data_IF_134620899987
#
_entry.id   IF_134620899987
#
_cell.length_a   1.000
_cell.length_b   1.000
_cell.length_c   1.000
_cell.angle_alpha   90.00
_cell.angle_beta   90.00
_cell.angle_gamma   90.00
#
_symmetry.space_group_name_H-M   'P 1'
#
loop_
_entity.id
_entity.type
_entity.pdbx_description
1 polymer ?
#
# COMPACT_ATOMS: atom_id res chain seq x y z
N UNK A 1 -24.04 1.53 30.33
CA UNK A 1 -23.41 2.99 29.93
C UNK A 1 -21.95 2.63 29.69
N UNK A 2 -21.66 2.44 28.11
CA UNK A 2 -21.02 2.05 27.14
C UNK A 2 -19.92 3.72 27.26
N UNK A 3 -18.65 3.36 28.17
CA UNK A 3 -17.27 4.18 28.19
C UNK A 3 -17.28 4.07 26.34
N UNK A 4 -18.00 5.33 25.80
CA UNK A 4 -16.85 5.54 24.12
C UNK A 4 -15.71 5.52 24.41
N UNK A 5 -15.22 4.88 24.11
CA UNK A 5 -13.61 4.84 24.22
C UNK A 5 -13.27 6.14 23.08
N UNK A 6 -12.23 6.96 23.81
CA UNK A 6 -12.08 8.22 22.95
C UNK A 6 -10.96 7.92 21.66
N UNK A 7 -11.42 7.28 20.64
CA UNK A 7 -10.92 6.74 19.35
C UNK A 7 -10.63 8.26 18.27
N UNK A 8 -9.92 7.99 17.78
CA UNK A 8 -9.91 9.13 16.92
C UNK A 8 -9.16 8.13 15.84
N UNK A 9 -9.68 9.26 14.21
CA UNK A 9 -8.99 8.84 12.62
C UNK A 9 -7.78 9.12 13.01
N UNK A 10 -6.86 8.32 12.12
CA UNK A 10 -5.35 8.58 11.82
C UNK A 10 -5.14 7.99 10.41
N UNK A 11 -4.56 8.65 9.76
CA UNK A 11 -4.10 8.29 8.21
C UNK A 11 -3.30 7.54 8.29
N UNK A 12 -2.75 6.31 7.62
CA UNK A 12 -2.11 5.64 7.52
C UNK A 12 -1.20 5.04 6.47
N UNK A 13 -0.39 4.83 6.01
CA UNK A 13 0.55 4.72 5.19
C UNK A 13 1.43 3.53 5.03
N UNK A 14 1.52 1.97 4.94
CA UNK A 14 2.18 1.11 5.97
C UNK A 14 2.99 0.40 4.75
N UNK A 15 3.50 0.89 3.36
CA UNK A 15 3.69 0.12 2.81
C UNK A 15 5.04 1.40 1.17
N UNK A 16 6.22 1.57 2.19
CA UNK A 16 6.79 2.91 2.19
C UNK A 16 8.30 2.31 1.56
N UNK A 17 8.96 2.67 0.59
CA UNK A 17 10.20 2.00 0.42
C UNK A 17 11.42 3.00 0.69
N UNK A 18 12.62 2.38 0.87
CA UNK A 18 13.76 3.23 0.91
C UNK A 18 14.71 3.63 -0.45
N UNK A 19 14.57 4.18 -1.17
CA UNK A 19 15.37 4.27 -2.47
C UNK A 19 17.27 4.31 -1.97
N UNK A 20 17.53 5.17 -1.22
CA UNK A 20 19.05 5.17 -0.73
C UNK A 20 18.74 5.69 1.06
N UNK A 21 20.05 4.88 1.32
CA UNK A 21 20.50 5.92 2.33
C UNK A 21 21.12 7.51 2.44
N UNK A 22 21.19 7.80 4.04
CA UNK A 22 22.01 9.45 3.72
C UNK A 22 23.34 9.25 3.27
N UNK A 23 23.83 8.35 3.23
CA UNK A 23 25.13 8.13 2.56
C UNK A 23 24.84 8.05 1.12
N UNK A 24 23.88 8.24 0.58
CA UNK A 24 24.01 7.63 -0.93
C UNK A 24 24.15 5.94 -1.32
N UNK A 25 24.11 5.12 -0.68
CA UNK A 25 24.13 3.32 -0.53
C UNK A 25 22.48 3.17 -1.35
N UNK A 26 22.38 2.67 -2.32
CA UNK A 26 21.08 2.17 -2.84
C UNK A 26 20.84 0.86 -1.69
N UNK A 27 19.21 1.29 -1.28
CA UNK A 27 18.17 0.18 -0.73
C UNK A 27 17.65 -0.61 -1.69
N UNK A 28 16.47 0.18 -2.16
CA UNK A 28 15.46 -0.51 -3.16
C UNK A 28 15.95 0.54 -4.43
N UNK A 29 17.00 -0.58 -5.53
CA UNK A 29 17.45 -0.17 -6.77
C UNK A 29 16.37 0.38 -8.06
N UNK A 30 15.29 0.30 -7.73
CA UNK A 30 13.88 0.88 -8.30
C UNK A 30 13.21 1.98 -7.65
N UNK A 31 13.93 2.29 -6.17
CA UNK A 31 13.52 3.72 -5.61
C UNK A 31 13.95 4.74 -6.08
N UNK A 32 13.77 6.27 -6.08
CA UNK A 32 14.33 7.26 -5.96
C UNK A 32 15.36 7.24 -5.13
N UNK A 33 16.65 8.00 -5.42
CA UNK A 33 17.95 8.12 -4.80
C UNK A 33 17.27 8.95 -3.56
N UNK A 34 15.89 10.52 -4.26
CA UNK A 34 15.57 11.46 -3.18
C UNK A 34 14.75 10.83 -2.23
N UNK A 35 14.49 9.48 -2.17
CA UNK A 35 13.49 8.41 -1.25
C UNK A 35 14.80 7.87 0.05
N UNK A 36 15.03 8.90 0.85
CA UNK A 36 15.39 8.91 2.41
C UNK A 36 14.88 9.04 3.16
N UNK A 37 15.00 8.34 4.17
CA UNK A 37 14.67 8.22 5.78
C UNK A 37 13.77 9.57 5.97
N UNK A 38 14.76 10.03 6.08
CA UNK A 38 14.43 11.79 6.65
C UNK A 38 13.27 12.61 5.30
N UNK A 39 13.79 12.65 4.43
CA UNK A 39 12.88 12.76 3.01
C UNK A 39 11.45 11.99 3.53
N UNK A 40 11.56 10.57 3.03
CA UNK A 40 10.13 10.20 3.64
C UNK A 40 9.07 10.93 5.07
N UNK A 41 9.85 10.63 6.05
CA UNK A 41 9.27 11.19 7.26
C UNK A 41 8.63 12.72 6.77
N UNK A 42 9.71 13.63 6.96
CA UNK A 42 9.22 15.22 6.02
C UNK A 42 7.93 14.97 5.19
N UNK A 43 7.86 14.33 4.10
CA UNK A 43 7.37 14.54 3.44
C UNK A 43 5.76 13.61 3.52
N UNK A 44 5.96 12.88 4.57
CA UNK A 44 4.66 11.54 5.06
C UNK A 44 4.00 13.15 6.10
N UNK A 45 4.45 13.43 7.05
CA UNK A 45 3.94 14.33 8.06
C UNK A 45 3.73 15.78 7.41
N UNK A 46 4.58 16.53 6.69
CA UNK A 46 4.49 17.76 6.61
C UNK A 46 3.51 18.26 5.13
N UNK A 47 4.03 17.07 4.19
CA UNK A 47 3.23 17.03 2.87
C UNK A 47 2.07 16.40 2.71
N UNK A 48 2.07 15.22 2.97
CA UNK A 48 1.36 14.41 2.59
C UNK A 48 -0.29 14.80 4.18
N UNK A 49 0.49 14.57 5.21
CA UNK A 49 -0.11 14.95 5.94
C UNK A 49 -0.92 13.04 6.76
N UNK A 50 0.13 12.45 7.21
CA UNK A 50 0.34 11.02 7.59
C UNK A 50 0.32 10.79 8.77
N UNK A 51 -0.42 10.47 9.84
CA UNK A 51 -0.26 10.31 11.17
C UNK A 51 0.85 8.74 12.03
N UNK A 52 0.66 7.83 10.27
CA UNK A 52 1.65 6.69 11.09
C UNK A 52 1.89 6.15 9.42
N UNK A 53 3.29 5.61 9.46
CA UNK A 53 4.04 5.20 7.97
C UNK A 53 4.56 4.06 8.31
N UNK A 54 4.09 2.48 7.49
CA UNK A 54 5.05 1.62 7.41
C UNK A 54 6.36 1.59 6.56
N UNK A 55 7.27 1.95 7.25
CA UNK A 55 8.80 1.80 6.49
C UNK A 55 9.60 0.58 6.16
N UNK A 56 9.21 -0.23 4.95
CA UNK A 56 9.63 -1.83 4.96
C UNK A 56 10.80 -1.85 4.40
N UNK A 57 11.74 -0.88 4.62
CA UNK A 57 13.22 -1.05 4.72
C UNK A 57 14.40 -1.07 5.77
N UNK A 58 13.18 -1.05 7.11
CA UNK A 58 14.50 -0.57 7.88
C UNK A 58 15.14 -1.99 8.78
N UNK A 59 15.27 -3.53 7.54
CA UNK A 59 15.69 -4.69 7.95
C UNK A 59 17.40 -3.83 7.74
N UNK A 60 17.55 -3.16 6.90
CA UNK A 60 18.94 -2.82 6.39
C UNK A 60 19.63 -2.06 7.31
N UNK A 61 20.91 -2.72 7.59
CA UNK A 61 21.77 -2.30 8.46
C UNK A 61 22.26 -0.76 8.19
N UNK A 62 21.77 -0.09 7.17
CA UNK A 62 22.44 1.23 7.30
C UNK A 62 21.00 2.50 7.37
N UNK A 63 19.49 1.36 7.38
CA UNK A 63 18.26 2.03 7.90
C UNK A 63 18.45 2.19 9.35
N UNK A 64 18.84 1.21 10.18
CA UNK A 64 18.56 0.90 11.59
C UNK A 64 19.54 1.90 11.88
N UNK A 65 20.96 1.71 11.56
CA UNK A 65 22.25 2.97 12.10
C UNK A 65 21.16 4.41 11.82
N UNK A 66 20.88 4.66 10.60
CA UNK A 66 19.87 6.24 10.83
C UNK A 66 19.27 5.87 11.73
N UNK A 67 18.52 5.12 12.26
CA UNK A 67 17.28 5.08 12.93
C UNK A 67 17.69 5.55 14.45
N UNK A 68 18.85 5.05 14.67
CA UNK A 68 19.94 4.85 15.91
C UNK A 68 20.73 6.64 16.29
N UNK A 69 21.13 7.32 14.89
CA UNK A 69 21.34 8.43 15.02
C UNK A 69 20.32 9.32 15.23
N UNK A 70 19.28 9.09 14.68
CA UNK A 70 18.02 10.22 15.43
C UNK A 70 17.83 9.83 16.47
N UNK A 71 17.55 8.71 17.34
CA UNK A 71 17.44 8.60 18.70
C UNK A 71 18.25 9.50 19.05
N UNK A 72 19.63 9.21 19.57
CA UNK A 72 20.63 9.80 19.78
C UNK A 72 21.03 11.39 19.67
N UNK A 73 20.46 11.72 18.60
CA UNK A 73 20.08 12.97 18.00
C UNK A 73 18.89 13.69 18.89
N UNK A 74 18.30 13.18 19.42
CA UNK A 74 16.92 13.29 20.41
C UNK A 74 15.67 13.38 19.63
N UNK A 75 16.28 13.45 18.15
CA UNK A 75 14.97 13.37 17.09
C UNK A 75 13.79 12.53 16.82
N UNK A 76 14.08 10.86 17.54
CA UNK A 76 13.34 9.90 17.00
C UNK A 76 13.06 10.03 18.72
N UNK A 77 11.87 8.76 19.46
CA UNK A 77 11.71 8.62 20.60
C UNK A 77 11.03 6.92 20.37
N UNK A 78 10.99 5.61 21.49
CA UNK A 78 10.66 4.53 20.96
C UNK A 78 8.91 4.97 21.47
N UNK A 79 7.87 5.03 21.60
CA UNK A 79 6.79 4.38 21.71
C UNK A 79 6.77 3.32 23.02
N UNK A 80 5.67 3.27 24.17
CA UNK A 80 5.63 2.06 25.08
C UNK A 80 4.81 0.81 24.72
N UNK A 81 3.88 1.65 23.95
CA UNK A 81 3.13 0.33 23.38
C UNK A 81 3.44 0.18 21.88
N UNK A 82 4.89 0.51 21.42
CA UNK A 82 5.57 -0.12 20.18
C UNK A 82 5.23 0.84 19.11
N UNK A 83 6.17 1.26 18.16
CA UNK A 83 6.68 2.07 17.23
C UNK A 83 7.05 3.54 17.86
N UNK A 84 7.77 3.96 16.33
CA UNK A 84 9.14 4.86 16.90
C UNK A 84 8.46 6.57 16.19
N UNK A 85 8.17 7.39 17.15
CA UNK A 85 7.57 8.85 17.11
C UNK A 85 8.87 9.68 16.87
N UNK A 86 8.20 10.97 15.30
CA UNK A 86 9.27 11.55 15.38
C UNK A 86 8.33 12.81 14.52
N UNK A 87 8.25 13.73 15.26
CA UNK A 87 7.77 15.27 15.07
C UNK A 87 6.24 14.81 14.52
N UNK A 88 6.07 13.74 16.05
CA UNK A 88 3.85 13.96 15.68
C UNK A 88 4.15 12.78 14.65
N UNK A 89 4.41 12.37 14.08
CA UNK A 89 4.33 10.97 13.10
C UNK A 89 5.26 9.79 13.59
N UNK A 90 4.31 8.61 13.67
CA UNK A 90 4.68 7.25 14.12
C UNK A 90 5.06 6.58 12.78
N UNK A 91 6.39 6.50 12.71
CA UNK A 91 6.86 5.26 11.94
C UNK A 91 6.79 3.64 12.20
N UNK A 92 6.24 2.80 11.97
CA UNK A 92 6.26 1.36 12.24
C UNK A 92 7.65 0.88 11.31
N UNK A 93 8.38 0.25 12.19
CA UNK A 93 9.54 -0.60 11.00
C UNK A 93 9.38 -1.76 11.00
N UNK A 94 9.30 -1.84 9.86
CA UNK A 94 9.22 -3.39 8.67
C UNK A 94 10.51 -3.58 7.26
N UNK A 95 9.72 -4.46 7.21
CA UNK A 95 10.63 -4.96 5.64
C UNK A 95 9.83 -5.75 5.12
N UNK A 96 9.91 -5.61 3.63
CA UNK A 96 9.72 -6.28 2.67
C UNK A 96 10.55 -7.56 1.78
N UNK A 97 10.22 -8.89 2.27
CA UNK A 97 10.65 -10.01 2.08
C UNK A 97 9.94 -10.88 0.73
N UNK A 98 11.38 -11.14 0.34
CA UNK A 98 10.82 -12.42 -1.43
C UNK A 98 10.89 -13.66 -0.57
N UNK A 99 10.00 -14.35 -0.67
CA UNK A 99 9.80 -15.55 -0.63
C UNK A 99 9.81 -16.70 -1.55
N UNK A 100 10.41 -17.74 -1.87
CA UNK A 100 10.05 -18.73 -3.18
C UNK A 100 10.67 -19.76 -2.22
N UNK A 101 10.12 -20.36 -1.64
CA UNK A 101 11.06 -21.92 -1.19
C UNK A 101 9.70 -23.33 -2.09
N UNK A 102 10.11 -24.52 -1.83
CA UNK A 102 9.11 -25.64 -2.57
C UNK A 102 8.24 -25.40 -2.74
N UNK A 103 7.11 -24.84 -1.82
CA UNK A 103 5.74 -24.86 -1.92
C UNK A 103 5.29 -23.79 -2.75
N UNK A 104 6.31 -22.85 -3.26
CA UNK A 104 5.94 -21.39 -4.00
C UNK A 104 5.71 -22.00 -5.53
N UNK A 105 4.62 -21.61 -6.23
CA UNK A 105 4.73 -21.74 -7.69
C UNK A 105 5.53 -20.77 -8.38
N UNK A 106 5.62 -19.57 -7.86
CA UNK A 106 6.62 -18.99 -8.16
C UNK A 106 6.72 -17.46 -6.85
N UNK A 107 7.71 -16.87 -7.42
CA UNK A 107 7.87 -15.85 -5.87
C UNK A 107 6.90 -14.96 -5.15
N UNK A 108 6.50 -14.63 -3.77
CA UNK A 108 5.60 -13.67 -3.13
C UNK A 108 6.68 -12.78 -2.53
N UNK A 109 6.24 -11.79 -2.33
CA UNK A 109 6.54 -10.40 -1.29
C UNK A 109 5.34 -10.73 -0.22
N UNK A 110 5.90 -10.42 1.03
CA UNK A 110 5.29 -10.22 2.46
C UNK A 110 6.01 -9.13 3.59
N UNK A 111 5.30 -8.55 4.12
CA UNK A 111 5.81 -7.17 4.94
C UNK A 111 5.67 -8.13 6.38
N UNK A 112 6.23 -7.86 7.09
CA UNK A 112 6.70 -7.90 8.12
C UNK A 112 6.84 -6.21 9.11
N UNK A 113 6.43 -6.12 10.27
CA UNK A 113 6.34 -5.05 10.97
C UNK A 113 6.69 -5.70 12.07
N UNK A 114 8.06 -5.11 12.88
CA UNK A 114 8.46 -5.12 14.38
C UNK A 114 7.86 -4.20 15.04
N UNK A 115 7.20 -4.03 16.72
CA UNK A 115 7.30 -3.15 17.47
C UNK A 115 8.12 -2.36 17.30
N UNK A 116 9.60 -2.88 17.89
CA UNK A 116 10.60 -1.70 18.43
C UNK A 116 12.10 -1.31 17.05
N UNK A 117 13.16 -0.46 17.87
CA UNK A 117 13.67 -0.91 17.01
C UNK A 117 14.64 -2.13 17.04
N UNK A 118 15.20 -2.27 18.39
CA UNK A 118 15.28 -3.79 18.67
C UNK A 118 14.91 -4.91 18.32
N UNK A 119 13.69 -5.07 17.97
CA UNK A 119 12.90 -6.57 17.32
C UNK A 119 13.80 -6.17 15.89
N UNK A 120 13.44 -5.01 15.48
CA UNK A 120 14.30 -4.70 13.89
C UNK A 120 15.30 -5.35 13.52
N UNK A 121 16.20 -4.99 14.81
CA UNK A 121 17.69 -5.35 14.78
C UNK A 121 17.55 -7.16 14.42
N UNK A 122 16.90 -7.78 15.61
CA UNK A 122 16.75 -8.72 15.60
C UNK A 122 16.23 -9.49 14.31
N UNK A 123 15.30 -9.37 13.70
CA UNK A 123 14.82 -9.86 12.40
C UNK A 123 16.23 -9.56 11.40
N UNK A 124 16.36 -8.66 11.36
CA UNK A 124 18.01 -7.91 10.73
C UNK A 124 18.44 -8.98 10.77
N UNK A 125 19.32 -9.71 12.18
CA UNK A 125 20.30 -10.15 12.15
C UNK A 125 20.09 -11.85 11.70
N UNK A 126 18.82 -12.27 11.97
CA UNK A 126 18.15 -13.28 11.70
C UNK A 126 18.05 -13.63 10.06
N UNK A 127 17.62 -12.12 9.46
CA UNK A 127 17.46 -12.55 7.70
C UNK A 127 18.53 -12.46 6.79
N UNK A 128 20.46 -12.14 7.78
CA UNK A 128 21.55 -12.08 7.59
C UNK A 128 21.74 -12.92 6.86
N UNK A 129 21.75 -14.06 7.71
CA UNK A 129 22.38 -15.63 7.42
C UNK A 129 21.32 -16.16 6.63
N UNK A 130 20.09 -15.32 5.59
CA UNK A 130 19.44 -16.22 5.03
C UNK A 130 19.31 -15.74 3.58
N UNK A 131 19.87 -13.87 3.36
CA UNK A 131 19.41 -13.24 2.24
C UNK A 131 21.34 -12.93 2.08
N UNK A 132 21.50 -13.36 0.60
CA UNK A 132 22.24 -13.12 -0.31
C UNK A 132 22.75 -11.43 -0.05
N UNK A 133 22.40 -10.68 0.18
CA UNK A 133 22.12 -8.80 0.51
C UNK A 133 21.43 -8.70 1.67
N UNK A 134 22.14 -8.13 2.88
CA UNK A 134 20.77 -7.80 3.67
C UNK A 134 21.08 -6.24 3.71
N UNK A 135 21.60 -5.58 3.01
CA UNK A 135 21.73 -4.13 2.84
C UNK A 135 20.57 -3.87 1.33
N UNK A 136 20.06 -4.90 0.67
CA UNK A 136 18.95 -4.51 -0.02
C UNK A 136 17.91 -4.55 0.37
N UNK A 137 16.41 -4.08 0.00
CA UNK A 137 14.99 -4.09 0.11
C UNK A 137 14.68 -5.26 -0.68
N UNK A 138 13.60 -6.29 -0.44
CA UNK A 138 12.89 -6.82 -1.63
C UNK A 138 14.12 -8.29 -1.70
N UNK A 139 14.92 -8.43 -0.95
CA UNK A 139 15.86 -9.74 -1.08
C UNK A 139 14.66 -10.65 -0.70
N UNK A 140 15.43 -11.54 -1.59
CA UNK A 140 15.18 -13.48 -1.55
C UNK A 140 15.58 -13.63 0.15
N UNK A 141 14.43 -14.15 0.90
CA UNK A 141 14.69 -15.23 2.04
C UNK A 141 15.42 -16.84 1.82
N UNK A 142 16.22 -17.27 1.64
CA UNK A 142 16.56 -18.42 1.72
C UNK A 142 15.92 -19.17 3.18
N UNK A 143 14.87 -19.78 3.11
CA UNK A 143 13.94 -20.50 4.19
C UNK A 143 12.60 -20.75 4.01
N UNK A 144 11.88 -21.52 5.01
CA UNK A 144 10.78 -21.43 4.46
C UNK A 144 10.19 -20.38 4.71
N UNK A 145 8.53 -20.03 4.40
CA UNK A 145 7.46 -19.15 4.65
C UNK A 145 7.49 -19.43 5.84
N UNK A 146 7.03 -20.58 6.47
CA UNK A 146 6.46 -21.34 7.57
C UNK A 146 7.91 -20.34 8.91
N UNK A 147 9.10 -21.03 8.67
CA UNK A 147 10.09 -20.27 9.42
C UNK A 147 9.92 -18.70 9.51
N UNK A 148 9.43 -18.19 8.97
CA UNK A 148 9.48 -16.64 8.66
C UNK A 148 8.45 -16.57 9.53
N UNK A 149 7.33 -16.52 9.31
CA UNK A 149 6.00 -16.60 9.60
C UNK A 149 6.12 -17.06 11.12
N UNK A 150 6.75 -17.82 11.99
CA UNK A 150 6.77 -18.16 13.42
C UNK A 150 8.14 -17.16 14.09
N UNK A 151 8.84 -17.00 13.53
CA UNK A 151 9.94 -15.62 13.93
C UNK A 151 9.38 -14.54 13.85
N UNK A 152 8.60 -13.63 13.06
CA UNK A 152 7.73 -12.76 12.97
C UNK A 152 6.69 -12.84 14.26
N UNK A 153 5.89 -13.77 14.84
CA UNK A 153 4.99 -13.69 15.65
C UNK A 153 5.95 -13.92 16.99
N UNK A 154 6.55 -15.10 17.02
CA UNK A 154 7.63 -14.99 18.38
C UNK A 154 8.26 -13.61 18.48
N UNK A 155 8.27 -13.26 18.17
CA UNK A 155 9.14 -11.37 18.20
C UNK A 155 7.94 -10.67 18.52
N UNK A 156 6.46 -10.83 18.59
CA UNK A 156 5.76 -9.92 18.42
C UNK A 156 5.02 -9.37 17.50
N UNK A 157 5.91 -9.53 16.61
CA UNK A 157 5.59 -8.99 15.43
C UNK A 157 4.14 -9.16 14.26
N UNK A 158 4.09 -8.25 12.89
CA UNK A 158 2.62 -8.47 12.27
C UNK A 158 3.92 -9.30 10.79
N UNK A 159 3.02 -10.05 10.44
CA UNK A 159 3.23 -10.77 8.98
C UNK A 159 1.14 -10.72 7.73
N UNK A 160 1.79 -9.94 7.08
CA UNK A 160 1.16 -9.64 5.89
C UNK A 160 1.56 -9.59 4.59
N UNK A 161 1.06 -10.86 3.46
CA UNK A 161 1.58 -11.05 2.78
C UNK A 161 1.00 -9.50 1.29
N UNK A 162 2.21 -9.29 0.95
CA UNK A 162 1.79 -7.96 0.16
C UNK A 162 1.39 -7.94 -1.38
N UNK A 163 0.46 -7.13 -1.41
CA UNK A 163 -0.02 -7.23 -3.28
C UNK A 163 -0.50 -7.95 -3.48
N UNK A 164 -1.53 -8.79 -2.67
CA UNK A 164 -1.93 -10.20 -2.87
C UNK A 164 -2.00 -10.84 -4.47
N UNK A 165 -2.67 -9.61 -5.28
CA UNK A 165 -3.11 -9.69 -6.92
C UNK A 165 -2.45 -9.83 -8.29
N UNK A 166 -0.81 -8.46 -7.49
CA UNK A 166 -0.45 -8.39 -8.53
C UNK A 166 0.59 -9.65 -9.13
N UNK A 167 0.37 -9.87 -10.98
CA UNK A 167 0.74 -10.69 -11.52
C UNK A 167 2.32 -11.00 -11.26
N UNK A 168 3.33 -10.19 -10.56
CA UNK A 168 4.09 -10.72 -10.42
C UNK A 168 4.96 -10.67 -8.69
N UNK A 169 5.53 -11.97 -8.15
CA UNK A 169 6.17 -11.37 -7.07
C UNK A 169 5.02 -11.66 -5.79
N UNK A 170 3.54 -11.67 -5.66
CA UNK A 170 2.65 -12.09 -5.20
C UNK A 170 1.74 -13.31 -4.92
N UNK A 171 1.11 -13.52 -3.86
CA UNK A 171 0.73 -14.76 -3.42
C UNK A 171 -0.05 -15.56 -4.38
N UNK A 172 -1.35 -14.74 -5.22
CA UNK A 172 -2.36 -15.34 -5.88
C UNK A 172 -1.88 -15.03 -7.23
N UNK A 173 -0.87 -13.94 -7.92
CA UNK A 173 -0.40 -13.60 -9.18
C UNK A 173 0.27 -14.69 -9.45
N UNK A 174 1.39 -15.24 -8.64
CA UNK A 174 2.84 -16.20 -8.93
C UNK A 174 2.55 -17.27 -8.09
N UNK A 175 2.52 -17.23 -6.68
CA UNK A 175 2.90 -17.50 -5.72
C UNK A 175 1.96 -18.97 -5.19
N UNK A 176 1.11 -19.27 -5.84
CA UNK A 176 0.08 -20.12 -5.49
C UNK A 176 -0.98 -20.50 -6.43
N UNK A 177 -1.44 -21.68 -6.53
CA UNK A 177 -2.35 -22.50 -7.72
C UNK A 177 -3.70 -22.20 -7.18
N UNK A 178 -4.27 -21.94 -6.07
CA UNK A 178 -5.68 -22.12 -5.67
C UNK A 178 -6.01 -21.17 -4.73
N UNK A 179 -5.01 -21.73 -3.31
CA UNK A 179 -5.22 -21.46 -2.21
C UNK A 179 -3.92 -20.90 -1.27
N UNK A 180 -4.00 -19.84 -0.48
CA UNK A 180 -2.55 -19.34 0.30
C UNK A 180 -1.93 -20.45 1.30
N UNK A 181 -3.10 -21.10 1.86
CA UNK A 181 -2.43 -22.24 2.43
C UNK A 181 -1.76 -23.40 2.08
N UNK A 182 -1.35 -23.38 0.49
CA UNK A 182 -0.45 -24.24 -0.08
C UNK A 182 1.15 -23.45 0.21
N UNK A 183 1.44 -22.26 0.98
CA UNK A 183 2.28 -21.48 0.99
C UNK A 183 2.37 -21.22 2.54
N UNK A 184 1.51 -20.59 2.96
CA UNK A 184 1.42 -19.54 4.22
C UNK A 184 0.56 -20.21 5.55
N UNK A 185 0.44 -20.56 6.36
CA UNK A 185 0.05 -20.82 8.05
C UNK A 185 -0.68 -20.06 7.73
N UNK A 186 -2.59 -19.39 7.82
CA UNK A 186 -3.39 -18.60 7.76
C UNK A 186 -4.25 -18.10 8.79
N UNK A 187 -3.06 -18.86 10.01
CA UNK A 187 -3.17 -18.52 11.39
C UNK A 187 -2.30 -17.42 11.90
N UNK A 188 -1.47 -17.27 11.16
CA UNK A 188 -0.15 -16.92 11.50
C UNK A 188 0.23 -15.26 10.93
N UNK A 189 -1.25 -15.25 9.98
CA UNK A 189 -1.07 -13.95 9.20
C UNK A 189 -2.12 -13.07 10.03
N UNK A 190 -1.43 -11.63 9.65
CA UNK A 190 -2.39 -10.39 10.35
C UNK A 190 -2.99 -9.86 9.73
N UNK A 191 -2.82 -9.67 8.68
CA UNK A 191 -4.12 -9.07 7.56
C UNK A 191 -3.35 -9.01 5.81
N UNK A 192 -4.11 -8.60 4.76
CA UNK A 192 -3.53 -8.76 3.73
C UNK A 192 -3.72 -7.37 2.75
N UNK A 193 -2.46 -7.17 2.18
CA UNK A 193 -2.12 -5.70 1.09
C UNK A 193 -2.87 -5.87 -0.19
N UNK A 194 -3.93 -5.74 -0.78
CA UNK A 194 -4.92 -5.35 -1.72
C UNK A 194 -3.84 -5.55 -3.22
N UNK A 195 -3.06 -4.49 -3.23
CA UNK A 195 -1.98 -3.98 -4.46
C UNK A 195 -2.72 -2.91 -5.02
N UNK A 196 -2.60 -2.20 -6.32
CA UNK A 196 -2.79 -0.91 -6.74
C UNK A 196 -3.61 -1.44 -7.87
N UNK A 197 -4.06 -2.69 -8.64
CA UNK A 197 -4.94 -3.08 -9.86
C UNK A 197 -6.31 -3.92 -8.75
N UNK A 198 -6.26 -3.61 -7.40
CA UNK A 198 -7.89 -4.97 -6.91
C UNK A 198 -8.11 -3.85 -5.83
N UNK A 199 -9.33 -4.30 -5.45
CA UNK A 199 -10.07 -3.23 -4.54
C UNK A 199 -10.64 -4.28 -3.62
N UNK A 200 -11.53 -3.70 -2.39
CA UNK A 200 -12.01 -4.77 -1.56
C UNK A 200 -13.17 -5.84 -2.29
N UNK A 201 -13.77 -5.27 -3.39
CA UNK A 201 -14.83 -5.93 -3.84
C UNK A 201 -14.52 -6.60 -4.22
N UNK A 202 -13.30 -6.73 -5.22
CA UNK A 202 -12.74 -7.44 -5.81
C UNK A 202 -12.02 -9.20 -5.48
N UNK A 203 -11.38 -8.75 -3.94
CA UNK A 203 -10.83 -9.63 -2.73
C UNK A 203 -11.38 -10.08 -2.11
N UNK A 204 -13.09 -9.69 -1.84
CA UNK A 204 -14.16 -10.56 -1.06
C UNK A 204 -15.17 -11.17 -2.43
N UNK A 205 -14.35 -11.30 -3.16
CA UNK A 205 -15.20 -13.19 -4.24
C UNK A 205 -14.33 -14.01 -3.70
N UNK A 206 -13.05 -14.07 -2.86
CA UNK A 206 -12.07 -15.55 -2.11
C UNK A 206 -12.78 -15.40 -1.03
N UNK A 207 -13.31 -16.44 -0.69
CA UNK A 207 -13.98 -17.13 0.43
C UNK A 207 -13.26 -16.72 1.84
N UNK A 208 -11.84 -17.19 1.45
CA UNK A 208 -10.38 -17.53 1.83
C UNK A 208 -9.96 -16.01 2.60
N UNK A 209 -10.31 -15.57 2.07
CA UNK A 209 -10.24 -13.89 2.45
C UNK A 209 -11.04 -13.01 3.57
N UNK A 210 -12.00 -14.05 3.54
CA UNK A 210 -12.83 -13.33 4.59
C UNK A 210 -12.95 -13.22 6.21
N UNK A 211 -12.05 -14.17 6.70
CA UNK A 211 -11.16 -14.06 8.24
C UNK A 211 -10.22 -12.37 8.42
N UNK A 212 -9.69 -11.86 7.03
CA UNK A 212 -8.70 -10.89 7.23
C UNK A 212 -8.86 -9.48 6.61
N UNK A 213 -8.24 -9.02 7.48
CA UNK A 213 -8.33 -7.60 7.56
C UNK A 213 -7.14 -7.08 6.21
N UNK A 214 -8.61 -6.02 4.84
CA UNK A 214 -7.50 -5.46 3.74
C UNK A 214 -6.87 -4.14 4.07
N UNK A 215 -5.54 -4.32 3.55
CA UNK A 215 -4.45 -3.21 3.63
C UNK A 215 -5.12 -2.79 2.79
N UNK A 216 -5.01 -1.05 2.03
CA UNK A 216 -4.46 -0.20 0.80
C UNK A 216 -3.21 0.16 1.25
N UNK A 217 -2.29 0.08 0.60
CA UNK A 217 -0.96 1.09 0.80
C UNK A 217 -0.30 1.88 -0.54
N UNK A 218 0.81 2.71 -0.40
CA UNK A 218 1.02 3.53 -1.66
C UNK A 218 2.13 1.97 -2.53
N UNK A 219 2.70 1.91 -2.37
CA UNK A 219 3.94 0.94 -2.41
C UNK A 219 4.73 2.04 -3.05
N UNK A 220 5.26 3.16 -2.09
CA UNK A 220 5.83 4.35 -2.75
C UNK A 220 7.12 3.55 -2.98
N UNK A 221 7.82 3.93 -4.46
CA UNK A 221 9.02 3.89 -4.54
C UNK A 221 9.39 5.26 -4.79
N UNK A 222 8.76 6.55 -4.64
CA UNK A 222 9.59 7.91 -5.05
C UNK A 222 8.79 8.76 -4.02
N UNK A 223 9.35 10.06 -3.66
CA UNK A 223 8.28 10.87 -2.03
C UNK A 223 6.64 11.22 -2.93
N UNK A 224 6.84 11.79 -4.16
CA UNK A 224 5.53 11.90 -4.52
C UNK A 224 4.18 10.90 -4.59
N UNK A 225 4.93 9.29 -4.73
CA UNK A 225 3.84 8.50 -4.04
C UNK A 225 3.63 8.06 -3.04
N UNK A 226 4.02 8.66 -1.91
CA UNK A 226 3.55 8.48 -0.96
C UNK A 226 1.99 8.91 -0.67
N UNK A 227 1.26 8.13 0.11
CA UNK A 227 0.14 8.62 0.20
C UNK A 227 -0.69 8.23 -1.08
N UNK A 228 -0.64 7.49 -2.36
CA UNK A 228 -1.08 7.28 -3.25
C UNK A 228 -2.69 6.63 -2.95
N UNK A 229 -2.25 6.03 -2.23
CA UNK A 229 -3.11 4.80 -1.18
C UNK A 229 -2.98 4.64 0.13
N UNK A 230 -3.88 4.60 0.84
CA UNK A 230 -3.67 4.76 2.41
C UNK A 230 -5.21 4.56 3.05
N UNK A 231 -5.04 4.01 4.37
CA UNK A 231 -5.99 3.48 5.11
C UNK A 231 -6.35 4.77 5.95
N UNK A 232 -8.05 5.28 6.28
CA UNK A 232 -8.03 5.53 7.84
C UNK A 232 -8.26 4.69 9.11
N UNK A 233 -7.51 4.39 10.13
CA UNK A 233 -7.89 4.50 11.23
C UNK A 233 -8.46 4.40 12.65
N UNK A 234 -9.53 3.90 12.85
CA UNK A 234 -9.54 4.20 14.38
C UNK A 234 -8.74 3.79 15.68
N UNK A 235 -8.17 4.33 15.97
CA UNK A 235 -7.09 4.25 16.84
C UNK A 235 -7.25 5.50 18.45
N UNK A 236 -6.70 4.90 19.36
CA UNK A 236 -6.59 6.06 20.47
C UNK A 236 -5.85 6.48 20.39
N UNK A 237 -4.70 6.41 19.92
CA UNK A 237 -3.08 7.03 19.78
C UNK A 237 -2.56 5.89 18.65
N UNK A 238 -1.67 6.64 18.10
CA UNK A 238 -0.79 5.99 16.34
C UNK A 238 0.37 5.21 17.21
N UNK A 239 -0.01 3.96 17.73
CA UNK A 239 1.16 3.23 18.24
C UNK A 239 1.32 1.74 17.29
N UNK A 240 2.44 1.11 17.14
CA UNK A 240 2.45 -0.53 16.88
C UNK A 240 1.08 -1.16 17.37
N UNK A 241 0.80 -1.68 18.63
CA UNK A 241 -0.12 -2.31 19.87
C UNK A 241 -1.60 -1.64 18.93
N UNK A 242 -2.32 -0.85 19.08
CA UNK A 242 -2.98 -0.04 18.51
C UNK A 242 -3.42 -0.38 16.96
N UNK A 243 -2.33 -0.33 16.10
CA UNK A 243 -2.29 -0.88 14.96
C UNK A 243 -2.44 -1.99 14.51
N UNK A 244 -2.24 -3.50 15.16
CA UNK A 244 -2.55 -4.47 15.43
C UNK A 244 -3.24 -4.65 16.18
N UNK A 245 -4.39 -4.06 16.97
CA UNK A 245 -5.65 -4.00 17.63
C UNK A 245 -6.63 -3.45 16.31
N UNK A 246 -6.77 -2.39 15.62
CA UNK A 246 -7.41 -2.35 14.39
C UNK A 246 -7.15 -3.65 13.53
N UNK A 247 -6.18 -4.14 13.16
CA UNK A 247 -5.82 -5.28 12.09
C UNK A 247 -6.68 -6.35 12.57
N UNK A 248 -7.01 -6.46 14.43
CA UNK A 248 -7.67 -7.74 14.66
C UNK A 248 -9.32 -7.21 15.11
N UNK A 249 -9.94 -5.73 14.68
CA UNK A 249 -11.13 -5.58 15.20
C UNK A 249 -11.07 -5.41 16.77
N UNK A 250 -10.62 -5.20 17.57
CA UNK A 250 -10.54 -5.46 19.05
C UNK A 250 -10.87 -4.13 19.59
N UNK A 251 -11.65 -4.37 20.34
CA UNK A 251 -11.84 -3.28 21.25
C UNK A 251 -12.53 -2.18 20.14
N UNK A 252 -12.91 -2.19 19.33
CA UNK A 252 -13.53 -0.79 18.51
C UNK A 252 -12.00 -0.38 17.68
N UNK A 253 -11.23 -0.53 17.68
CA UNK A 253 -10.28 -0.70 17.05
C UNK A 253 -10.28 -0.96 15.68
N UNK A 254 -10.10 -0.27 14.39
CA UNK A 254 -10.60 -0.78 12.94
C UNK A 254 -9.83 -0.53 11.97
N UNK A 255 -9.97 -0.28 10.39
CA UNK A 255 -9.84 0.35 9.43
C UNK A 255 -11.26 0.59 9.22
N UNK A 256 -11.46 2.38 9.31
CA UNK A 256 -12.68 2.88 8.80
C UNK A 256 -12.73 3.00 7.44
N UNK A 257 -12.01 3.08 6.85
CA UNK A 257 -11.74 3.02 5.37
C UNK A 257 -10.50 3.00 4.63
N UNK A 258 -10.55 2.58 3.12
CA UNK A 258 -9.27 1.89 2.64
C UNK A 258 -9.74 3.38 1.42
N UNK A 259 -8.45 3.86 1.00
CA UNK A 259 -8.18 5.07 0.08
C UNK A 259 -7.56 4.33 -0.85
N UNK A 260 -8.00 4.32 -2.76
CA UNK A 260 -6.99 3.52 -3.30
C UNK A 260 -7.26 3.93 -4.52
N UNK A 261 -6.53 4.04 -5.69
CA UNK A 261 -7.07 3.67 -6.81
C UNK A 261 -8.06 3.00 -7.29
N UNK A 262 -8.70 3.50 -8.62
CA UNK A 262 -9.81 2.85 -9.06
C UNK A 262 -8.87 1.61 -9.77
N UNK A 263 -9.44 0.07 -9.61
CA UNK A 263 -8.84 -0.83 -10.18
C UNK A 263 -8.51 -0.56 -11.57
N UNK A 264 -9.20 -0.18 -12.68
CA UNK A 264 -9.47 0.45 -13.74
C UNK A 264 -8.48 0.81 -14.31
N UNK A 265 -7.56 1.85 -13.51
CA UNK A 265 -6.63 2.88 -13.08
C UNK A 265 -4.99 1.96 -13.17
N UNK A 266 -5.45 0.43 -12.71
CA UNK A 266 -4.33 -0.12 -12.42
C UNK A 266 -3.50 -0.54 -13.91
N UNK A 267 -1.87 -0.79 -13.93
CA UNK A 267 -1.63 -1.30 -14.87
C UNK A 267 -1.95 -2.87 -15.50
N UNK A 268 -2.01 -3.33 -14.61
CA UNK A 268 -2.64 -5.17 -14.79
C UNK A 268 -3.84 -5.28 -14.31
N UNK A 269 -4.94 -4.34 -14.35
CA UNK A 269 -6.51 -5.65 -14.47
C UNK A 269 -6.61 -6.06 -15.18
N UNK A 270 -6.59 -6.09 -16.59
CA UNK A 270 -6.70 -6.78 -17.61
C UNK A 270 -5.58 -8.02 -17.62
N UNK A 271 -5.76 -8.75 -18.67
CA UNK A 271 -4.65 -9.28 -19.11
C UNK A 271 -3.86 -8.85 -20.32
N UNK A 272 -2.52 -9.02 -20.72
CA UNK A 272 -2.23 -8.31 -21.45
C UNK A 272 -0.92 -9.44 -22.13
N UNK A 273 -0.73 -9.29 -23.59
CA UNK A 273 0.06 -9.85 -24.22
C UNK A 273 1.50 -9.15 -23.69
N UNK A 274 2.24 -10.47 -23.63
CA UNK A 274 3.55 -10.03 -23.07
C UNK A 274 4.78 -9.06 -24.09
N UNK A 275 4.29 -9.48 -25.56
CA UNK A 275 5.20 -8.59 -26.02
C UNK A 275 5.02 -7.49 -27.25
N UNK A 276 3.60 -7.06 -27.46
CA UNK A 276 3.00 -5.70 -27.68
C UNK A 276 2.15 -5.29 -26.84
N UNK A 277 1.98 -5.72 -25.42
CA UNK A 277 1.25 -4.86 -24.77
C UNK A 277 -0.30 -5.02 -25.18
N UNK A 278 -1.27 -5.26 -25.96
CA UNK A 278 -1.92 -5.40 -26.15
C UNK A 278 -3.31 -5.95 -25.32
N UNK A 279 -4.33 -5.34 -24.84
CA UNK A 279 -5.49 -6.61 -24.14
C UNK A 279 -5.84 -7.89 -24.98
N UNK A 280 -5.25 -9.14 -23.77
CA UNK A 280 -5.32 -10.52 -23.98
C UNK A 280 -6.74 -11.22 -24.01
N UNK A 281 -7.41 -11.60 -24.47
CA UNK A 281 -8.82 -12.01 -24.67
C UNK A 281 -8.56 -13.31 -24.24
N UNK A 282 -8.52 -13.90 -22.98
CA UNK A 282 -8.49 -14.91 -22.49
C UNK A 282 -8.87 -16.55 -22.96
N UNK A 283 -9.90 -16.84 -24.08
CA UNK A 283 -10.18 -17.45 -25.27
C UNK A 283 -9.70 -17.28 -26.27
N UNK A 284 -8.71 -16.80 -26.62
CA UNK A 284 -7.48 -16.42 -27.50
C UNK A 284 -6.37 -17.35 -27.32
N UNK A 285 -6.03 -18.35 -28.75
CA UNK A 285 -5.06 -19.15 -28.19
C UNK A 285 -3.21 -18.53 -28.54
N UNK A 286 -3.83 -17.44 -29.11
CA UNK A 286 -2.27 -16.37 -29.53
C UNK A 286 -3.43 -14.93 -29.54
N UNK A 287 -2.04 -13.94 -29.31
CA UNK A 287 -2.62 -12.72 -29.58
C UNK A 287 -2.54 -12.27 -30.97
N UNK A 288 -3.95 -11.63 -31.28
CA UNK A 288 -4.39 -11.17 -32.42
C UNK A 288 -3.66 -9.74 -33.26
N UNK A 289 -2.98 -9.41 -32.41
CA UNK A 289 -2.21 -8.25 -32.89
C UNK A 289 -0.93 -8.90 -33.59
N UNK A 290 0.02 -9.19 -32.74
CA UNK A 290 1.58 -10.05 -32.98
C UNK A 290 1.72 -12.06 -33.07
N UNK A 291 0.40 -12.43 -32.61
CA UNK A 291 0.63 -13.75 -32.78
C UNK A 291 1.09 -14.37 -31.56
N UNK A 292 1.90 -13.78 -30.77
CA UNK A 292 2.67 -14.24 -29.56
C UNK A 292 1.58 -15.17 -28.69
N UNK A 293 1.81 -16.41 -27.99
CA UNK A 293 1.38 -16.96 -27.12
C UNK A 293 1.54 -17.03 -25.58
N UNK A 294 2.31 -15.73 -25.39
CA UNK A 294 2.87 -15.18 -24.06
C UNK A 294 2.22 -14.24 -23.23
N UNK A 295 1.41 -14.23 -22.15
CA UNK A 295 0.88 -13.08 -21.60
C UNK A 295 1.14 -13.13 -20.32
N UNK A 296 0.64 -11.57 -19.91
CA UNK A 296 0.56 -11.31 -18.42
C UNK A 296 -0.89 -11.38 -17.97
N UNK A 297 -1.26 -12.30 -16.93
CA UNK A 297 -2.39 -12.88 -16.20
C UNK A 297 -3.17 -11.56 -15.88
N UNK A 298 -3.98 -10.70 -16.11
CA UNK A 298 -4.41 -9.56 -15.04
C UNK A 298 -4.95 -10.09 -13.75
N UNK A 299 -5.13 -9.15 -13.33
CA UNK A 299 -5.75 -8.99 -11.64
C UNK A 299 -7.28 -9.51 -11.62
N UNK A 300 -7.77 -8.89 -12.31
CA UNK A 300 -9.58 -9.63 -12.26
C UNK A 300 -9.70 -10.57 -13.17
N UNK A 301 -8.86 -11.44 -14.08
CA UNK A 301 -9.00 -12.53 -14.36
C UNK A 301 -8.07 -13.74 -13.60
N UNK A 302 -7.27 -13.00 -13.00
CA UNK A 302 -6.78 -13.87 -12.22
C UNK A 302 -8.23 -14.41 -10.78
N UNK A 303 -8.55 -13.15 -10.50
CA UNK A 303 -9.38 -13.46 -9.38
C UNK A 303 -10.73 -14.37 -9.96
N UNK A 304 -11.28 -13.90 -11.14
CA UNK A 304 -11.95 -14.48 -11.76
C UNK A 304 -11.87 -16.30 -12.00
N UNK A 305 -10.81 -16.87 -12.03
CA UNK A 305 -10.23 -17.97 -12.31
C UNK A 305 -10.22 -18.92 -10.69
N UNK A 306 -9.89 -17.55 -9.61
CA UNK A 306 -9.38 -18.37 -8.41
C UNK A 306 -11.25 -18.61 -7.53
N UNK A 307 -12.29 -17.32 -7.97
CA UNK A 307 -13.42 -17.76 -7.43
C UNK A 307 -14.20 -19.29 -7.91
N UNK A 308 -13.62 -19.46 -9.32
CA UNK A 308 -14.15 -20.64 -10.56
C UNK A 308 -15.97 -20.16 -10.26
N UNK A 309 -16.69 -21.24 -10.26
CA UNK A 309 -18.00 -21.21 -9.97
C UNK A 309 -18.63 -20.77 -9.02
N UNK A 310 -17.92 -20.90 -7.92
CA UNK A 310 -18.65 -20.11 -6.22
C UNK A 310 -19.17 -19.06 -6.48
N UNK A 311 -20.11 -18.63 -5.95
CA UNK A 311 -20.85 -17.67 -6.35
C UNK A 311 -21.10 -16.85 -4.67
N UNK A 312 -20.66 -16.97 -3.65
CA UNK A 312 -20.32 -16.91 -2.30
C UNK A 312 -20.27 -15.79 -2.73
N UNK A 313 -21.49 -14.76 -2.28
CA UNK A 313 -20.73 -13.02 -1.70
C UNK A 313 -20.69 -13.52 0.02
N UNK A 314 -19.30 -12.87 0.39
CA UNK A 314 -18.97 -13.10 1.33
C UNK A 314 -20.11 -11.96 2.13
N UNK A 315 -20.20 -12.81 3.29
CA UNK A 315 -21.20 -11.97 4.77
C UNK A 315 -20.25 -11.02 5.45
N UNK A 316 -19.14 -10.96 5.10
CA UNK A 316 -18.44 -9.94 6.16
C UNK A 316 -18.81 -8.71 5.71
N UNK A 317 -18.94 -7.85 6.94
CA UNK A 317 -19.21 -6.21 6.63
C UNK A 317 -17.50 -5.72 6.29
N UNK A 318 -17.53 -5.33 5.62
CA UNK A 318 -15.91 -4.52 5.07
C UNK A 318 -16.29 -2.87 5.37
N UNK A 319 -15.28 -1.96 6.15
CA UNK A 319 -14.58 -0.70 5.59
C UNK A 319 -14.86 -0.15 4.02
N UNK A 320 -15.74 0.44 3.81
CA UNK A 320 -15.89 1.19 2.44
C UNK A 320 -14.11 1.11 2.09
N UNK A 321 -14.15 0.91 0.47
CA UNK A 321 -13.19 0.64 -0.52
C UNK A 321 -13.34 2.34 -1.18
N UNK A 322 -12.78 3.70 -1.05
CA UNK A 322 -13.20 5.05 -1.24
C UNK A 322 -11.96 5.46 -2.63
N UNK A 323 -12.35 5.03 -3.79
CA UNK A 323 -11.88 5.43 -5.13
C UNK A 323 -11.22 6.64 -5.34
N UNK A 324 -10.10 6.95 -4.76
CA UNK A 324 -9.35 8.32 -4.49
C UNK A 324 -7.99 8.41 -5.57
N UNK A 325 -7.94 9.40 -6.06
CA UNK A 325 -6.75 9.85 -6.63
C UNK A 325 -5.69 10.70 -5.67
N UNK A 326 -4.53 10.81 -6.71
CA UNK A 326 -3.61 11.80 -5.66
C UNK A 326 -4.23 13.02 -6.33
N UNK A 327 -3.63 14.06 -5.47
CA UNK A 327 -3.81 15.53 -5.64
C UNK A 327 -2.99 15.95 -7.15
N UNK A 328 -2.05 15.16 -7.36
CA UNK A 328 -0.97 14.73 -8.56
C UNK A 328 -1.42 14.80 -10.21
N UNK A 329 -2.83 13.97 -9.60
CA UNK A 329 -2.90 13.51 -10.86
C UNK A 329 -4.23 14.02 -11.03
N UNK A 330 -4.54 15.02 -10.84
CA UNK A 330 -5.88 15.81 -11.04
C UNK A 330 -5.51 16.88 -12.26
N UNK A 331 -6.49 16.40 -13.48
CA UNK A 331 -6.20 17.21 -14.61
C UNK A 331 -6.11 18.81 -14.34
N UNK A 332 -5.21 19.16 -14.84
CA UNK A 332 -4.72 21.22 -14.34
C UNK A 332 -4.54 21.60 -13.26
N UNK A 333 -4.38 20.47 -12.41
CA UNK A 333 -3.76 20.71 -10.59
C UNK A 333 -1.95 20.92 -10.70
N UNK A 334 -1.81 21.47 -11.46
CA UNK A 334 -0.13 21.79 -11.51
C UNK A 334 0.97 21.86 -10.23
N UNK A 335 2.07 22.40 -10.21
CA UNK A 335 2.96 22.02 -9.21
C UNK A 335 2.63 23.30 -8.75
N UNK A 336 2.40 24.58 -8.98
CA UNK A 336 2.26 25.97 -8.43
C UNK A 336 1.29 26.03 -7.88
N UNK A 337 0.24 25.42 -8.52
CA UNK A 337 -1.67 25.62 -7.76
C UNK A 337 -1.38 24.39 -6.64
N UNK A 338 -0.97 23.24 -6.57
CA UNK A 338 -0.44 22.45 -5.59
C UNK A 338 0.08 23.05 -4.30
N UNK A 339 1.32 23.70 -4.70
CA UNK A 339 2.01 24.18 -3.64
C UNK A 339 1.42 25.42 -2.91
N UNK A 340 0.09 26.16 -3.80
CA UNK A 340 -0.65 27.24 -3.35
C UNK A 340 -1.49 26.66 -2.28
N UNK A 341 -2.13 25.57 -2.94
CA UNK A 341 -2.83 25.29 -2.11
C UNK A 341 -2.68 24.44 -0.74
N UNK A 342 -1.24 23.87 -0.54
CA UNK A 342 -0.72 23.18 0.62
C UNK A 342 -0.32 24.68 1.62
N UNK A 343 0.17 25.76 0.99
CA UNK A 343 0.60 26.73 2.13
C UNK A 343 -0.68 27.63 2.38
N UNK A 344 -1.51 27.86 2.08
CA UNK A 344 -2.75 28.03 2.21
C UNK A 344 -3.93 27.17 3.02
N UNK A 345 -4.02 26.26 2.83
CA UNK A 345 -4.92 24.94 3.55
C UNK A 345 -3.82 23.98 4.29
N UNK A 346 -2.87 23.90 4.26
CA UNK A 346 -2.26 22.79 4.76
C UNK A 346 -2.23 21.78 4.20
N UNK A 347 -1.71 20.53 4.96
CA UNK A 347 -1.39 19.24 3.78
C UNK A 347 -2.18 18.51 2.80
N UNK A 348 -1.58 17.31 1.88
CA UNK A 348 -2.55 16.21 0.94
C UNK A 348 -3.63 15.97 1.45
N UNK A 349 -3.82 15.70 2.86
CA UNK A 349 -4.95 15.44 3.90
C UNK A 349 -6.11 16.33 4.45
N UNK A 350 -5.64 17.47 4.67
CA UNK A 350 -6.15 18.34 4.87
C UNK A 350 -6.83 19.09 3.34
N UNK A 351 -6.42 19.00 2.61
CA UNK A 351 -7.09 19.68 0.91
C UNK A 351 -8.24 18.29 0.67
N UNK A 352 -7.67 17.40 1.08
CA UNK A 352 -8.38 15.98 0.57
C UNK A 352 -9.91 15.88 1.31
N UNK A 353 -9.48 15.72 2.53
CA UNK A 353 -10.28 15.66 3.92
C UNK A 353 -11.69 16.73 4.17
N UNK A 354 -10.35 17.64 4.35
CA UNK A 354 -11.32 19.11 5.34
C UNK A 354 -11.43 20.01 4.61
N UNK A 355 -10.76 20.42 3.72
CA UNK A 355 -11.21 21.80 2.86
C UNK A 355 -12.42 21.86 2.61
N UNK A 356 -13.03 23.19 2.58
CA UNK A 356 -14.11 23.53 2.16
C UNK A 356 -14.62 23.92 0.89
N UNK A 357 -15.66 23.78 -0.27
CA UNK A 357 -15.46 24.16 -1.85
C UNK A 357 -15.19 25.72 -1.65
N UNK A 358 -14.98 26.31 -0.88
CA UNK A 358 -15.27 28.02 -1.01
C UNK A 358 -13.81 28.26 -0.77
N UNK A 359 -12.81 27.37 0.15
CA UNK A 359 -11.50 27.62 0.51
C UNK A 359 -10.79 27.18 -1.09
N UNK A 360 -11.38 26.11 -1.40
CA UNK A 360 -10.53 25.68 -2.62
C UNK A 360 -10.46 26.30 -3.90
N UNK A 361 -11.97 27.31 -4.21
CA UNK A 361 -12.27 28.18 -5.28
C UNK A 361 -11.57 29.56 -4.95
N UNK A 362 -11.04 30.09 -3.66
CA UNK A 362 -10.48 31.19 -3.85
C UNK A 362 -8.96 30.78 -4.28
N UNK A 363 -8.14 29.85 -3.85
CA UNK A 363 -7.05 29.34 -4.86
C UNK A 363 -6.89 28.86 -5.82
N UNK A 364 -7.33 28.17 -6.48
CA UNK A 364 -7.74 27.46 -8.10
C UNK A 364 -8.95 28.12 -8.67
N UNK A 365 -8.88 27.65 -9.53
CA UNK A 365 -10.03 27.68 -10.77
C UNK A 365 -11.35 26.85 -10.22
N UNK A 366 -12.77 27.42 -10.57
CA UNK A 366 -13.53 26.45 -10.16
C UNK A 366 -13.66 25.18 -10.51
N UNK A 367 -13.21 25.04 -11.65
CA UNK A 367 -13.55 23.56 -12.47
C UNK A 367 -12.53 22.84 -11.70
N UNK A 368 -11.07 23.23 -11.21
CA UNK A 368 -10.14 22.27 -10.36
C UNK A 368 -10.80 21.88 -9.22
N UNK A 369 -11.16 23.30 -8.62
CA UNK A 369 -12.21 22.75 -6.91
C UNK A 369 -13.54 21.84 -6.92
N UNK A 370 -13.86 21.89 -7.93
CA UNK A 370 -14.88 20.70 -8.20
C UNK A 370 -13.91 19.66 -8.57
N UNK A 371 -13.53 19.40 -9.61
CA UNK A 371 -12.72 17.85 -9.53
C UNK A 371 -11.92 17.48 -8.19
N UNK A 372 -11.67 18.16 -7.84
CA UNK A 372 -10.83 18.14 -6.10
C UNK A 372 -12.03 17.41 -5.36
N UNK A 373 -13.28 17.98 -5.07
CA UNK A 373 -14.30 17.36 -4.77
C UNK A 373 -14.99 16.06 -5.19
N UNK A 374 -14.70 16.03 -6.52
CA UNK A 374 -15.49 14.83 -7.19
C UNK A 374 -14.82 13.90 -7.08
N UNK A 375 -13.06 14.16 -6.93
CA UNK A 375 -12.18 12.97 -6.54
C UNK A 375 -12.56 12.80 -5.15
N UNK A 376 -12.79 13.49 -4.20
CA UNK A 376 -12.90 12.94 -2.77
C UNK A 376 -14.26 12.40 -2.63
N UNK A 377 -15.38 12.30 -3.19
CA UNK A 377 -16.78 11.52 -3.29
C UNK A 377 -16.79 10.14 -4.12
N UNK A 378 -15.28 10.09 -4.55
CA UNK A 378 -15.25 8.89 -5.83
C UNK A 378 -15.42 8.92 -7.06
N UNK A 379 -16.53 10.53 -7.48
CA UNK A 379 -17.24 10.62 -8.79
C UNK A 379 -16.64 10.81 -9.97
N UNK A 380 -14.86 10.01 -10.05
CA UNK A 380 -14.31 10.56 -11.34
C UNK A 380 -14.34 9.51 -12.34
N UNK A 381 -15.11 9.98 -13.13
CA UNK A 381 -14.40 9.13 -14.83
C UNK A 381 -13.37 8.81 -15.02
N UNK A 382 -13.00 7.41 -14.73
CA UNK A 382 -11.45 6.97 -15.68
C UNK A 382 -11.58 6.26 -16.85
N UNK A 383 -10.18 6.40 -17.66
CA UNK A 383 -9.98 5.75 -19.05
C UNK A 383 -9.30 4.28 -18.03
N UNK A 384 -9.63 3.13 -18.74
CA UNK A 384 -8.69 1.85 -18.37
C UNK A 384 -7.55 1.98 -18.47
N UNK A 385 -6.75 1.65 -17.72
CA UNK A 385 -5.14 1.45 -17.96
C UNK A 385 -4.89 0.08 -18.35
N UNK A 386 -3.38 -0.61 -18.60
CA UNK A 386 -3.26 -1.99 -19.45
C UNK A 386 -1.92 -1.90 -19.98
N UNK A 387 -1.52 -2.84 -20.58
CA UNK A 387 -0.21 -3.29 -20.92
C UNK A 387 1.04 -2.49 -20.45
N UNK A 388 0.92 -2.56 -19.17
CA UNK A 388 2.17 -1.84 -18.05
C UNK A 388 1.54 -0.88 -18.01
N UNK A 389 0.43 0.22 -18.48
CA UNK A 389 0.86 1.75 -18.13
C UNK A 389 -0.73 2.01 -17.50
N UNK A 390 -0.20 2.89 -16.56
CA UNK A 390 -1.74 3.53 -15.72
C UNK A 390 -2.67 4.32 -16.64
N UNK A 391 -4.05 3.93 -16.46
CA UNK A 391 -5.47 4.62 -16.94
C UNK A 391 -5.12 5.97 -16.79
N UNK A 392 -6.09 6.78 -16.93
CA UNK A 392 -6.33 8.40 -17.25
C UNK A 392 -7.29 8.78 -16.35
N UNK A 393 -7.18 9.65 -15.85
CA UNK A 393 -8.96 10.38 -15.03
C UNK A 393 -9.52 11.13 -16.20
N UNK A 394 -10.74 10.92 -16.58
CA UNK A 394 -11.49 11.78 -17.93
C UNK A 394 -12.12 13.03 -17.30
N UNK A 395 -12.11 14.19 -17.55
CA UNK A 395 -12.66 15.29 -17.06
C UNK A 395 -13.77 15.50 -17.80
N UNK A 396 -15.05 15.26 -17.52
CA UNK A 396 -16.11 15.37 -18.01
C UNK A 396 -16.73 16.56 -17.55
N UNK A 397 -16.30 16.82 -19.41
CA UNK A 397 -16.56 18.44 -19.67
C UNK A 397 -18.31 18.64 -19.63
N UNK A 398 -19.08 19.34 -18.86
CA UNK A 398 -20.21 19.62 -19.45
C UNK A 398 -20.44 20.03 -20.45
N UNK A 399 -21.03 19.10 -21.43
CA UNK A 399 -21.81 19.57 -22.84
C UNK A 399 -21.91 20.73 -22.84
N UNK A 400 -21.37 21.57 -23.62
CA UNK A 400 -22.32 22.55 -24.17
C UNK A 400 -23.60 22.65 -24.72
N UNK A 401 -24.46 22.62 -24.23
CA UNK A 401 -25.37 22.61 -25.01
C UNK A 401 -25.65 24.19 -25.95
N UNK A 402 -25.48 23.39 -27.02
CA UNK A 402 -25.33 24.90 -28.37
C UNK A 402 -26.96 25.06 -28.13
N UNK A 403 -27.09 26.24 -27.64
CA UNK A 403 -28.18 27.08 -27.78
C UNK A 403 -28.52 27.30 -29.40
#
# INVERSE_FOLDING_TARGET
MHLRNNLLPFFADMHIHIGASQTGKAIKITGSRSLTLRNILHVAKHVKGMDVVGIIDCHSPEVIQELKELKLEGCLKELEEGGLSIDGLTLIPGAEIEINDENCKGPIHVLVYMPSLAAMENLSLWLSSRMKNIHLSSQRMYGSALDLQHFVKNSGGLFIPAHIFTPFKSLYGKGVAISLSEVLDPTLIDGVELGLSSNTEMASRLEELSSFTFLTNSDAHSLEKIAREYQMLSLKEPTFKEFKMALQGKNGREIIANYGLNPYLGKYYNSVCETCLEVYLLNSEKCDKCGSKKFVKGVNDRINELQGTQTSKSKVTRPPYKHQIPLEFIPGLGPKSLFKLREAIGTDMDIIHSSTENQLKEIVKPAIAEQILSARNGDLSVQMGGGGTYGKVIVNHPSKTKK
#
